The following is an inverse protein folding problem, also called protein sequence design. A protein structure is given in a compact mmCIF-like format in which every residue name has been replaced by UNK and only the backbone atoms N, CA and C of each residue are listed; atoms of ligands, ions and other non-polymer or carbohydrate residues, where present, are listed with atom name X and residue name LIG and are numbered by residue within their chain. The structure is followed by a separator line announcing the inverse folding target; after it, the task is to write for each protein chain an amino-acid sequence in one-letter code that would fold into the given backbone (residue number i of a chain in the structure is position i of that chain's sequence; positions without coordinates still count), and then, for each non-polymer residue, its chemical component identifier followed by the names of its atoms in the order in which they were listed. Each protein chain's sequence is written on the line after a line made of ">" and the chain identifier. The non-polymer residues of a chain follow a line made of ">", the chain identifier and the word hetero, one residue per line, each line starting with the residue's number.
data_IF_407759033716
#
_entry.id   IF_407759033716
#
_cell.length_a   1.000
_cell.length_b   1.000
_cell.length_c   1.000
_cell.angle_alpha   90.00
_cell.angle_beta   90.00
_cell.angle_gamma   90.00
#
_symmetry.space_group_name_H-M   'P 1'
#
loop_
_entity.id
_entity.type
_entity.pdbx_description
1 polymer ?
#
# COMPACT_ATOMS: atom_id res chain seq x y z
N UNK A 1 13.25 11.86 -12.95
CA UNK A 1 12.05 11.06 -12.40
C UNK A 1 12.48 9.68 -11.38
N UNK A 2 12.96 10.23 -10.08
CA UNK A 2 13.39 8.51 -9.56
C UNK A 2 12.42 7.74 -8.82
N UNK A 3 12.58 6.22 -9.28
CA UNK A 3 11.99 4.87 -8.64
C UNK A 3 12.05 5.50 -6.83
N UNK A 4 10.69 5.01 -6.89
CA UNK A 4 10.59 5.19 -5.09
C UNK A 4 11.55 3.81 -4.62
N UNK A 5 12.63 4.26 -3.65
CA UNK A 5 13.53 3.32 -2.77
C UNK A 5 13.05 3.44 -1.41
N UNK A 6 12.75 1.84 -1.01
CA UNK A 6 12.14 1.17 0.44
C UNK A 6 13.39 1.20 1.33
N UNK A 7 14.47 1.50 1.34
CA UNK A 7 15.18 2.20 1.63
C UNK A 7 15.46 3.02 2.62
N UNK A 8 14.54 4.00 1.93
CA UNK A 8 14.62 5.33 2.65
C UNK A 8 14.10 5.50 3.74
N UNK A 9 12.72 4.23 3.88
CA UNK A 9 11.94 4.35 5.12
C UNK A 9 11.75 2.89 6.05
N UNK A 10 13.09 2.48 6.56
CA UNK A 10 12.98 0.91 7.19
C UNK A 10 12.11 0.87 7.87
N UNK A 11 11.26 -0.54 7.86
CA UNK A 11 10.38 -0.71 8.94
C UNK A 11 10.98 -1.99 10.11
N UNK A 12 11.24 -1.50 11.21
CA UNK A 12 11.61 -2.34 12.49
C UNK A 12 10.77 -3.22 12.35
N UNK A 13 10.90 -4.41 13.57
CA UNK A 13 10.47 -6.12 13.42
C UNK A 13 9.27 -5.89 13.60
N UNK A 14 8.68 -4.81 14.00
CA UNK A 14 7.17 -4.75 14.30
C UNK A 14 6.22 -3.59 13.45
N UNK A 15 6.67 -2.68 12.43
CA UNK A 15 6.55 -1.94 11.89
C UNK A 15 5.85 -2.71 10.98
N UNK A 16 4.71 -1.47 10.03
CA UNK A 16 4.24 -1.84 8.87
C UNK A 16 4.04 -0.71 8.31
N UNK A 17 4.48 -0.95 6.74
CA UNK A 17 3.91 0.48 5.87
C UNK A 17 2.05 0.19 5.84
N UNK A 18 1.79 1.79 5.94
CA UNK A 18 0.23 1.70 5.44
C UNK A 18 0.19 3.24 4.08
N UNK A 19 -0.21 2.86 3.27
CA UNK A 19 -0.53 3.41 2.32
C UNK A 19 -1.75 4.40 2.37
N UNK A 20 -1.70 5.60 2.46
CA UNK A 20 -2.91 6.70 2.24
C UNK A 20 -3.12 6.79 0.66
N UNK A 21 -4.37 6.21 0.31
CA UNK A 21 -4.61 5.94 -1.08
C UNK A 21 -5.50 8.05 -1.16
N UNK A 22 -4.87 8.69 -2.01
CA UNK A 22 -5.54 10.05 -2.23
C UNK A 22 -7.03 9.95 -2.95
N UNK A 23 -7.63 11.04 -2.66
CA UNK A 23 -8.99 11.39 -3.15
C UNK A 23 -8.99 11.63 -4.94
N UNK A 24 -9.32 11.13 -5.52
CA UNK A 24 -9.36 11.35 -6.72
C UNK A 24 -10.62 10.65 -8.05
N UNK A 25 -10.93 11.48 -8.74
CA UNK A 25 -11.66 10.97 -10.02
C UNK A 25 -11.14 9.29 -10.82
N UNK A 26 -12.01 9.08 -11.77
CA UNK A 26 -11.97 7.85 -12.21
C UNK A 26 -9.76 8.33 -13.44
N UNK A 27 -10.12 9.53 -14.07
CA UNK A 27 -8.85 9.16 -14.85
C UNK A 27 -7.74 9.91 -14.62
N UNK A 28 -7.87 10.28 -12.61
CA UNK A 28 -6.75 11.02 -12.57
C UNK A 28 -5.52 10.27 -11.75
N UNK A 29 -4.38 10.50 -12.34
CA UNK A 29 -3.39 9.45 -11.38
C UNK A 29 -3.24 9.22 -9.83
N UNK A 30 -3.10 8.06 -9.41
CA UNK A 30 -3.16 7.45 -8.40
C UNK A 30 -2.12 8.19 -7.90
N UNK A 31 -2.35 8.89 -6.93
CA UNK A 31 -1.36 8.97 -5.40
C UNK A 31 -1.70 8.65 -4.23
N UNK A 32 -0.53 8.28 -3.78
CA UNK A 32 -0.43 7.71 -2.09
C UNK A 32 0.19 8.70 -0.86
N UNK A 33 -0.11 8.84 0.37
CA UNK A 33 0.76 9.13 1.16
C UNK A 33 1.37 7.94 2.00
N UNK A 34 3.02 7.64 2.00
CA UNK A 34 3.22 6.57 2.96
C UNK A 34 3.37 7.23 4.29
N UNK A 35 3.01 6.08 4.93
CA UNK A 35 3.52 6.18 6.50
C UNK A 35 3.55 4.75 7.42
N UNK A 36 4.77 5.02 7.94
CA UNK A 36 5.06 3.41 8.97
C UNK A 36 4.13 3.59 10.04
N UNK A 37 3.36 2.53 11.23
CA UNK A 37 2.72 2.44 11.93
C UNK A 37 3.50 1.51 12.76
N UNK A 38 3.22 1.09 13.96
CA UNK A 38 3.79 0.08 15.12
C UNK A 38 2.57 -0.63 14.73
N UNK A 39 2.45 -2.19 14.65
CA UNK A 39 1.48 -3.68 14.85
C UNK A 39 0.79 -3.21 15.82
N UNK A 40 1.44 -3.01 17.24
CA UNK A 40 0.48 -2.83 18.64
C UNK A 40 -0.04 -1.57 18.49
N UNK A 41 0.32 -0.35 17.67
CA UNK A 41 -0.70 0.79 17.78
C UNK A 41 -1.84 0.42 16.47
N UNK A 42 -2.03 -0.17 16.38
CA UNK A 42 -3.12 -1.05 15.20
C UNK A 42 -4.16 -1.16 15.95
N UNK A 43 -4.19 -1.80 17.44
CA UNK A 43 -5.48 -1.87 18.12
C UNK A 43 -5.83 -0.34 18.50
N UNK A 44 -5.01 0.61 18.44
CA UNK A 44 -5.48 2.00 18.89
C UNK A 44 -6.46 2.66 18.19
N UNK A 45 -7.21 2.28 17.39
CA UNK A 45 -8.04 2.38 16.47
C UNK A 45 -7.91 3.05 15.27
N UNK A 46 -6.58 3.30 15.13
CA UNK A 46 -6.42 3.80 13.32
C UNK A 46 -6.78 2.79 11.99
N UNK A 47 -8.34 3.07 11.86
CA UNK A 47 -8.86 2.05 10.92
C UNK A 47 -7.90 2.00 9.41
N UNK A 48 -7.66 1.08 9.21
CA UNK A 48 -6.99 0.59 7.47
C UNK A 48 -7.65 -0.29 7.01
N UNK A 49 -7.88 -0.07 6.15
CA UNK A 49 -8.28 -1.51 5.36
C UNK A 49 -7.46 -2.53 4.59
N UNK A 50 -7.09 -3.86 4.82
CA UNK A 50 -6.10 -4.67 3.88
C UNK A 50 -7.10 -5.02 2.51
N UNK A 51 -6.43 -5.11 1.44
CA UNK A 51 -6.51 -5.56 0.09
C UNK A 51 -5.89 -6.66 -0.32
N UNK A 52 -6.76 -7.77 -0.60
CA UNK A 52 -6.70 -8.89 -0.85
C UNK A 52 -6.66 -9.16 -2.68
N UNK A 53 -6.00 -9.56 -3.55
CA UNK A 53 -6.08 -9.58 -4.94
C UNK A 53 -5.13 -10.34 -5.57
N UNK A 54 -5.82 -10.80 -6.69
CA UNK A 54 -4.79 -11.87 -7.60
C UNK A 54 -3.72 -10.50 -8.41
N UNK A 55 -2.55 -11.61 -8.15
CA UNK A 55 -1.11 -10.40 -8.01
C UNK A 55 -1.08 -10.41 -10.02
N UNK A 56 -2.55 -11.44 -10.80
CA UNK A 56 -2.53 -11.00 -12.18
C UNK A 56 -0.74 -11.50 -13.02
N UNK A 57 -1.11 -11.57 -14.04
CA UNK A 57 -0.20 -11.56 -15.15
C UNK A 57 0.59 -10.22 -15.44
N UNK A 58 1.96 -10.58 -15.69
CA UNK A 58 2.92 -9.32 -15.74
C UNK A 58 2.01 -8.47 -17.29
N UNK A 59 1.27 -7.41 -17.23
CA UNK A 59 1.41 -6.20 -17.98
C UNK A 59 2.22 -5.22 -18.52
N UNK A 60 1.98 -4.43 -19.31
CA UNK A 60 2.72 -2.96 -18.81
C UNK A 60 2.43 -2.39 -16.84
N UNK A 61 3.40 -2.51 -16.69
CA UNK A 61 3.61 -2.08 -15.26
C UNK A 61 2.80 -0.23 -15.13
N UNK A 62 2.19 0.18 -14.42
CA UNK A 62 1.10 1.26 -13.71
C UNK A 62 1.88 1.97 -12.45
N UNK A 63 1.89 3.41 -12.76
CA UNK A 63 2.63 4.06 -12.17
C UNK A 63 1.60 4.82 -10.84
N UNK A 64 2.28 4.03 -9.67
CA UNK A 64 1.76 5.21 -8.70
C UNK A 64 2.71 5.95 -7.95
N UNK A 65 2.07 7.04 -7.73
CA UNK A 65 3.32 8.38 -6.87
C UNK A 65 2.59 8.20 -5.53
N UNK A 66 4.28 8.61 -4.98
CA UNK A 66 4.13 8.58 -3.48
C UNK A 66 5.25 9.72 -3.09
N UNK A 67 3.92 10.16 -1.81
CA UNK A 67 4.23 11.16 -1.22
C UNK A 67 4.49 10.98 0.81
N UNK A 68 5.24 12.09 1.05
CA UNK A 68 5.60 12.20 2.26
C UNK A 68 4.97 13.76 2.83
N UNK A 69 3.52 13.90 2.90
CA UNK A 69 3.02 15.05 3.14
C UNK A 69 3.09 15.54 1.97
N UNK A 70 3.38 17.08 1.70
CA UNK A 70 3.46 17.60 0.32
C UNK A 70 4.65 17.11 -0.54
N UNK A 71 5.37 16.43 0.03
CA UNK A 71 6.45 16.10 -0.92
C UNK A 71 6.27 15.10 -1.46
N UNK A 72 6.51 15.10 -3.16
CA UNK A 72 6.78 13.59 -3.56
C UNK A 72 7.94 13.08 -3.66
N UNK A 73 8.04 11.57 -2.84
CA UNK A 73 9.10 11.03 -2.15
C UNK A 73 9.49 9.81 -3.19
N UNK A 74 8.61 9.11 -4.21
CA UNK A 74 8.59 8.40 -5.68
C UNK A 74 7.20 7.91 -6.30
N UNK A 75 7.91 6.84 -7.43
CA UNK A 75 6.95 6.00 -7.99
C UNK A 75 7.14 4.34 -7.50
N UNK A 76 5.94 3.81 -7.49
CA UNK A 76 6.30 2.68 -7.36
C UNK A 76 5.33 1.74 -8.19
N UNK A 77 6.15 1.18 -8.91
CA UNK A 77 5.44 -0.07 -10.24
C UNK A 77 4.35 -1.39 -9.74
N UNK A 78 3.05 -0.94 -10.66
CA UNK A 78 2.49 -1.87 -9.96
C UNK A 78 1.92 -2.42 -11.31
N UNK A 79 1.12 -4.01 -11.07
CA UNK A 79 0.44 -4.61 -12.00
C UNK A 79 -1.04 -3.74 -12.61
N UNK A 80 -1.36 -4.18 -13.70
CA UNK A 80 -2.86 -3.46 -13.89
C UNK A 80 -3.88 -3.94 -13.27
N UNK A 81 -3.66 -5.18 -12.55
CA UNK A 81 -5.08 -5.49 -11.78
C UNK A 81 -4.81 -4.89 -10.75
N UNK A 82 -3.73 -4.81 -9.95
CA UNK A 82 -3.22 -4.10 -8.66
C UNK A 82 -4.08 -2.03 -9.10
N UNK A 83 -3.42 -1.36 -10.02
CA UNK A 83 -3.93 -0.29 -10.04
C UNK A 83 -5.40 -0.22 -10.77
N UNK A 84 -6.33 -1.24 -11.74
CA UNK A 84 -7.54 -1.11 -11.83
C UNK A 84 -8.38 -1.56 -10.52
N UNK A 85 -8.01 -2.40 -9.11
CA UNK A 85 -8.67 -2.60 -7.79
C UNK A 85 -8.42 -0.78 -7.56
N UNK A 86 -7.18 -0.14 -7.48
CA UNK A 86 -7.05 1.12 -6.58
C UNK A 86 -8.09 2.12 -7.42
N UNK A 87 -8.22 2.08 -8.33
CA UNK A 87 -8.89 3.03 -9.28
C UNK A 87 -10.61 2.56 -8.71
N UNK A 88 -11.30 1.58 -8.65
CA UNK A 88 -12.47 1.08 -8.48
C UNK A 88 -12.61 1.57 -6.73
N UNK A 89 -11.82 1.63 -5.70
CA UNK A 89 -11.21 1.06 -4.32
C UNK A 89 -11.38 2.75 -4.11
N UNK A 90 -10.61 4.00 -5.02
CA UNK A 90 -10.73 5.37 -4.85
C UNK A 90 -11.74 5.95 -4.97
N UNK A 91 -11.96 6.62 -3.28
CA UNK A 91 -13.15 8.01 -3.48
C UNK A 91 -13.01 9.17 -3.78
N UNK A 92 -13.91 9.82 -4.54
CA UNK A 92 -13.38 11.09 -5.21
C UNK A 92 -13.09 12.28 -4.11
N UNK A 93 -13.69 12.21 -2.85
CA UNK A 93 -13.65 13.32 -2.00
C UNK A 93 -13.04 12.55 -0.35
N UNK A 94 -13.02 11.51 -0.13
CA UNK A 94 -12.17 10.71 0.47
C UNK A 94 -10.72 10.22 0.32
N UNK A 95 -10.08 10.08 1.18
CA UNK A 95 -8.79 9.58 1.38
C UNK A 95 -9.05 7.79 1.85
N UNK A 96 -8.38 7.01 1.47
CA UNK A 96 -8.41 5.42 2.27
C UNK A 96 -7.01 5.00 2.72
N UNK A 97 -7.02 4.55 4.21
CA UNK A 97 -5.78 3.90 4.53
C UNK A 97 -6.21 2.24 3.75
N UNK A 98 -4.68 1.65 3.41
CA UNK A 98 -5.12 0.46 3.04
C UNK A 98 -3.51 -0.26 3.40
N UNK A 99 -3.78 -1.13 3.15
CA UNK A 99 -2.48 -2.24 3.64
C UNK A 99 -2.31 -2.99 2.37
N UNK A 100 -1.34 -2.85 1.80
CA UNK A 100 -1.33 -3.80 0.31
C UNK A 100 0.21 -4.24 0.15
N UNK A 101 0.14 -5.41 -0.18
CA UNK A 101 1.54 -6.25 0.21
C UNK A 101 2.27 -5.72 -0.57
N UNK A 102 1.93 -5.51 -2.11
CA UNK A 102 2.90 -5.22 -2.77
C UNK A 102 3.08 -4.09 -2.97
N UNK A 103 2.72 -2.88 -2.02
CA UNK A 103 3.63 -1.61 -1.83
C UNK A 103 3.60 -1.48 -0.63
N UNK A 104 3.48 -2.35 0.03
CA UNK A 104 3.69 -1.98 1.60
C UNK A 104 5.45 -2.82 1.83
N UNK A 105 5.51 -3.66 1.42
CA UNK A 105 6.43 -4.89 1.41
C UNK A 105 7.38 -4.50 0.63
N UNK A 106 8.66 -4.08 0.73
CA UNK A 106 9.90 -4.38 0.06
C UNK A 106 9.86 -5.42 -0.67
N UNK A 107 9.29 -5.75 -2.05
CA UNK A 107 9.51 -7.04 -2.73
C UNK A 107 10.76 -7.66 -3.13
N UNK A 108 11.97 -6.99 -3.41
CA UNK A 108 13.20 -7.13 -3.59
C UNK A 108 13.86 -7.01 -2.65
N UNK A 109 13.74 -7.17 -1.09
CA UNK A 109 14.32 -7.57 -0.02
C UNK A 109 13.99 -8.50 0.86
N UNK A 110 14.84 -9.49 0.71
CA UNK A 110 14.33 -10.77 1.56
C UNK A 110 14.23 -10.64 2.69
N UNK A 111 15.31 -9.62 3.32
CA UNK A 111 15.24 -9.57 4.79
C UNK A 111 14.28 -8.60 5.25
N UNK A 112 13.38 -7.87 4.61
CA UNK A 112 12.26 -7.70 5.34
C UNK A 112 10.85 -8.09 5.02
N UNK A 113 10.81 -8.78 3.56
CA UNK A 113 9.63 -9.93 3.21
C UNK A 113 9.65 -11.13 4.78
N UNK A 114 10.89 -11.68 4.81
CA UNK A 114 11.47 -12.36 5.78
C UNK A 114 10.43 -11.99 7.54
N UNK A 115 11.09 -10.75 7.40
CA UNK A 115 10.19 -9.80 8.51
C UNK A 115 8.59 -9.84 8.38
N UNK A 116 7.95 -9.31 7.71
CA UNK A 116 6.62 -8.92 7.11
C UNK A 116 5.63 -9.86 7.01
N UNK A 117 6.45 -10.87 6.13
CA UNK A 117 5.19 -11.98 5.67
C UNK A 117 4.65 -12.70 6.83
N UNK A 118 5.49 -13.26 8.11
CA UNK A 118 5.18 -13.93 9.07
C UNK A 118 3.50 -12.64 9.70
N UNK A 119 3.92 -11.36 9.61
CA UNK A 119 2.92 -10.21 10.39
C UNK A 119 1.48 -10.77 9.79
N UNK A 120 1.55 -10.63 8.11
CA UNK A 120 0.43 -10.90 7.66
C UNK A 120 -0.85 -11.04 8.18
N UNK A 121 -0.85 -12.35 8.83
CA UNK A 121 -1.57 -12.81 10.06
C UNK A 121 -2.22 -11.25 10.66
N UNK A 122 -1.44 -10.87 11.26
CA UNK A 122 -1.80 -9.89 11.98
C UNK A 122 -2.31 -8.75 11.77
N UNK A 123 -1.67 -8.71 10.85
CA UNK A 123 -1.90 -7.04 9.53
C UNK A 123 -3.58 -7.74 9.16
N UNK A 124 -4.03 -8.59 8.68
CA UNK A 124 -5.68 -9.27 8.30
C UNK A 124 -6.15 -8.78 9.58
N UNK A 125 -5.98 -9.68 10.25
CA UNK A 125 -6.92 -9.74 11.58
C UNK A 125 -6.60 -8.60 12.33
N UNK A 126 -6.01 -7.32 12.01
CA UNK A 126 -6.26 -5.76 12.64
C UNK A 126 -6.46 -5.05 11.77
N UNK A 127 -6.86 -5.15 10.60
CA UNK A 127 -7.87 -4.28 9.40
C UNK A 127 -9.20 -4.53 10.10
N UNK A 128 -9.69 -2.95 9.60
CA UNK A 128 -10.78 -2.86 9.92
C UNK A 128 -11.76 -3.46 9.04
N UNK A 129 -11.56 -3.79 7.70
CA UNK A 129 -11.67 -4.36 6.79
C UNK A 129 -11.27 -4.87 5.58
N UNK A 130 -11.69 -5.83 4.83
CA UNK A 130 -10.81 -6.30 3.76
C UNK A 130 -11.83 -6.12 2.38
N UNK A 131 -10.78 -5.84 1.76
CA UNK A 131 -11.54 -5.39 0.56
C UNK A 131 -10.98 -6.42 -0.51
N UNK A 132 -11.57 -7.32 -1.37
CA UNK A 132 -11.28 -7.82 -2.15
C UNK A 132 -11.82 -7.64 -3.68
N UNK A 133 -10.55 -8.10 -4.57
CA UNK A 133 -10.28 -7.25 -5.88
C UNK A 133 -10.43 -8.94 -7.13
N UNK A 134 -11.64 -9.37 -7.55
CA UNK A 134 -11.52 -10.36 -8.26
C UNK A 134 -11.32 -10.06 -9.91
N UNK A 135 -10.84 -8.77 -10.33
CA UNK A 135 -10.86 -8.66 -11.91
C UNK A 135 -11.98 -7.90 -12.23
#
# INVERSE_FOLDING_TARGET
>A
MEPFEYSRLPVAQNEIRLITLLPGRKNDQIECELSIRKLEALADNTPYEALSYCWGTMGAAMKIHIYDGSSRIGIVLVTPTLHNALLVFRREQAARKLWIDAICIDQMNDKEKNLQIPLMRQIYGGSSGLLIWLG
#
